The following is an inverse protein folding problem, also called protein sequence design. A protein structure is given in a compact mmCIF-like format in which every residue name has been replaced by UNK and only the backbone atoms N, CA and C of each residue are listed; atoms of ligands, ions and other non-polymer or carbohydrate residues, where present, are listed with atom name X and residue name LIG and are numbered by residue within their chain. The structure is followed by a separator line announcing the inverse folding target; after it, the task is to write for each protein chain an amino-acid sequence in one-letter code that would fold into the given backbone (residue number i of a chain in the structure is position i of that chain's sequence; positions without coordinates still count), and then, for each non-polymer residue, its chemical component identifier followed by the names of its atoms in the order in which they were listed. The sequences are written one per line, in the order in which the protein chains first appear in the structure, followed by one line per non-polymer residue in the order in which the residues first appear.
data_IF_740687827154
#
_entry.id   IF_740687827154
#
_cell.length_a   1.000
_cell.length_b   1.000
_cell.length_c   1.000
_cell.angle_alpha   90.00
_cell.angle_beta   90.00
_cell.angle_gamma   90.00
#
_symmetry.space_group_name_H-M   'P 1'
#
loop_
_entity.id
_entity.type
_entity.pdbx_description
1 polymer ?
#
# COMPACT_ATOMS: atom_id res chain seq x y z
N UNK A 1 21.18 -18.39 -7.18
CA UNK A 1 20.80 -17.52 -8.45
C UNK A 1 20.28 -16.68 -8.87
N UNK A 2 18.65 -16.96 -9.43
CA UNK A 2 17.27 -16.65 -9.86
C UNK A 2 16.21 -16.27 -8.26
N UNK A 3 16.89 -17.46 -7.64
CA UNK A 3 16.17 -17.15 -6.43
C UNK A 3 16.60 -15.69 -6.00
N UNK A 4 17.66 -15.79 -5.59
CA UNK A 4 18.52 -14.67 -4.74
C UNK A 4 17.91 -13.28 -5.40
N UNK A 5 18.23 -13.64 -7.12
CA UNK A 5 17.85 -12.20 -7.83
C UNK A 5 16.45 -11.49 -7.13
N UNK A 6 15.34 -12.69 -7.61
CA UNK A 6 14.09 -12.42 -7.46
C UNK A 6 13.88 -12.14 -5.47
N UNK A 7 14.56 -12.40 -4.60
CA UNK A 7 14.50 -11.86 -3.24
C UNK A 7 14.74 -10.69 -3.25
N UNK A 8 15.98 -9.87 -3.61
CA UNK A 8 16.34 -9.14 -3.96
C UNK A 8 15.88 -7.78 -4.15
N UNK A 9 14.93 -8.23 -5.60
CA UNK A 9 13.78 -7.36 -6.36
C UNK A 9 12.49 -7.19 -5.20
N UNK A 10 12.24 -8.52 -5.17
CA UNK A 10 11.30 -8.52 -3.77
C UNK A 10 11.24 -7.19 -2.55
N UNK A 11 12.52 -7.28 -2.07
CA UNK A 11 12.85 -6.39 -0.83
C UNK A 11 13.04 -5.14 -1.29
N UNK A 12 13.49 -4.48 -2.57
CA UNK A 12 14.00 -3.24 -2.91
C UNK A 12 12.41 -2.94 -3.04
N UNK A 13 11.22 -3.66 -3.90
CA UNK A 13 10.03 -3.04 -4.04
C UNK A 13 9.32 -3.13 -2.86
N UNK A 14 9.11 -3.84 -2.13
CA UNK A 14 8.85 -3.82 -0.55
C UNK A 14 9.07 -2.58 -0.02
N UNK A 15 10.57 -2.58 0.17
CA UNK A 15 11.27 -0.93 0.82
C UNK A 15 10.72 0.58 -0.33
N UNK A 16 10.81 0.49 -1.20
CA UNK A 16 9.39 1.28 -2.34
C UNK A 16 8.46 1.66 -1.44
N UNK A 17 7.59 0.68 -1.81
CA UNK A 17 5.90 0.51 -1.49
C UNK A 17 5.93 1.19 0.55
N UNK A 18 6.88 0.45 0.98
CA UNK A 18 6.70 1.20 2.33
C UNK A 18 6.96 2.48 2.36
N UNK A 19 7.88 3.26 1.87
CA UNK A 19 8.60 4.31 1.65
C UNK A 19 6.98 5.69 1.74
N UNK A 20 6.89 5.31 0.35
CA UNK A 20 5.64 5.51 -0.30
C UNK A 20 4.27 5.66 0.51
N UNK A 21 4.03 4.53 1.23
CA UNK A 21 2.99 4.21 2.32
C UNK A 21 3.38 5.37 3.49
N UNK A 22 4.35 5.50 3.91
CA UNK A 22 4.70 6.22 4.99
C UNK A 22 4.37 8.00 4.71
N UNK A 23 4.80 8.45 3.17
CA UNK A 23 4.93 9.53 2.69
C UNK A 23 3.42 9.93 2.74
N UNK A 24 2.14 9.06 2.49
CA UNK A 24 1.00 9.08 1.93
C UNK A 24 -0.01 9.05 3.39
N UNK A 25 0.24 8.47 4.30
CA UNK A 25 -0.32 8.50 5.93
C UNK A 25 0.13 9.70 6.75
N UNK A 26 1.54 10.02 6.41
CA UNK A 26 2.03 11.24 7.28
C UNK A 26 2.29 12.27 6.53
N UNK A 27 1.51 12.95 5.49
CA UNK A 27 1.57 13.64 5.08
C UNK A 27 0.69 14.47 4.04
N UNK A 28 0.47 13.69 3.26
CA UNK A 28 0.04 13.87 1.73
C UNK A 28 -1.62 13.85 2.39
N UNK A 29 -2.07 12.59 2.71
CA UNK A 29 -3.31 12.02 2.80
C UNK A 29 -3.84 13.17 4.36
N UNK A 30 -2.92 13.87 4.97
CA UNK A 30 -3.03 14.36 6.44
C UNK A 30 -3.99 15.97 5.77
N UNK A 31 -3.03 16.65 4.82
CA UNK A 31 -2.97 17.71 4.32
C UNK A 31 -4.44 17.97 2.88
N UNK A 32 -4.87 16.68 2.72
CA UNK A 32 -5.56 16.55 1.54
C UNK A 32 -6.92 17.05 2.42
N UNK A 33 -8.08 18.14 2.09
CA UNK A 33 -8.21 19.22 2.79
C UNK A 33 -9.62 18.71 2.12
N UNK A 34 -9.80 18.53 0.26
CA UNK A 34 -10.70 18.42 -0.58
C UNK A 34 -10.89 16.84 -0.79
N UNK A 35 -12.43 16.73 -0.24
CA UNK A 35 -12.60 14.93 -0.48
C UNK A 35 -12.46 14.30 -1.39
N UNK A 36 -11.71 14.80 -2.82
CA UNK A 36 -11.77 14.28 -4.22
C UNK A 36 -10.08 13.90 -4.34
N UNK A 37 -8.95 14.91 -3.57
CA UNK A 37 -8.12 14.54 -3.49
C UNK A 37 -7.52 13.49 -2.31
N UNK A 38 -8.38 13.66 -1.36
CA UNK A 38 -8.45 12.31 -0.61
C UNK A 38 -8.76 11.15 -0.82
N UNK A 39 -9.56 11.00 -1.75
CA UNK A 39 -10.03 9.81 -2.25
C UNK A 39 -8.79 9.63 -2.95
N UNK A 40 -7.97 10.23 -3.66
CA UNK A 40 -7.30 9.99 -5.02
C UNK A 40 -5.92 9.23 -4.12
N UNK A 41 -5.65 10.10 -3.07
CA UNK A 41 -4.94 9.35 -1.87
C UNK A 41 -4.73 8.29 -1.11
N UNK A 42 -6.01 7.60 -0.99
CA UNK A 42 -6.46 6.56 -0.27
C UNK A 42 -6.54 5.67 -1.07
N UNK A 43 -6.47 5.59 -3.00
CA UNK A 43 -6.32 4.76 -3.29
C UNK A 43 -5.18 4.84 -4.06
N UNK A 44 -4.60 5.16 -4.33
CA UNK A 44 -3.15 5.45 -4.42
C UNK A 44 -2.32 3.86 -3.11
N UNK A 45 -2.89 4.27 -1.79
CA UNK A 45 -2.87 3.86 -0.74
C UNK A 45 -3.02 2.41 -0.97
N UNK A 46 -4.00 2.19 -1.42
CA UNK A 46 -4.82 0.89 -1.59
C UNK A 46 -3.69 0.19 -2.40
N UNK A 47 -3.44 0.60 -3.80
CA UNK A 47 -2.49 0.32 -5.00
C UNK A 47 -1.22 -0.36 -4.20
N UNK A 48 -0.74 0.18 -3.41
CA UNK A 48 1.11 -0.05 -2.85
C UNK A 48 0.51 -1.21 -1.58
N UNK A 49 -0.45 -1.16 -1.10
CA UNK A 49 -0.83 -2.52 -0.01
C UNK A 49 -1.30 -3.27 -1.00
N UNK A 50 -1.67 -3.66 -2.16
CA UNK A 50 -2.45 -4.72 -2.81
C UNK A 50 -0.66 -5.18 -4.00
N UNK A 51 0.03 -4.60 -3.98
CA UNK A 51 1.55 -4.53 -4.38
C UNK A 51 2.19 -5.22 -3.83
N UNK A 52 2.24 -5.04 -2.12
CA UNK A 52 2.62 -5.88 -1.31
C UNK A 52 2.26 -6.86 -0.82
N UNK A 53 0.66 -7.11 -0.92
CA UNK A 53 0.23 -8.51 -1.30
C UNK A 53 0.39 -9.29 -1.85
N UNK A 54 0.93 -8.79 -3.47
CA UNK A 54 1.23 -9.83 -4.32
C UNK A 54 2.92 -10.37 -4.45
N UNK A 55 3.73 -9.47 -3.40
CA UNK A 55 4.58 -10.03 -3.32
C UNK A 55 5.11 -11.19 -2.13
N UNK A 56 4.24 -10.59 -0.99
CA UNK A 56 4.48 -11.27 0.40
C UNK A 56 3.64 -12.85 0.21
N UNK A 57 3.51 -13.63 1.25
CA UNK A 57 3.07 -14.89 1.25
C UNK A 57 2.80 -14.92 3.00
N UNK A 58 1.63 -15.97 3.04
CA UNK A 58 1.26 -16.24 4.81
C UNK A 58 0.68 -15.49 5.37
N UNK A 59 1.14 -15.00 6.91
CA UNK A 59 0.50 -14.20 7.31
C UNK A 59 0.53 -12.70 6.94
N UNK A 60 1.77 -12.38 6.35
CA UNK A 60 2.10 -11.03 6.04
C UNK A 60 0.78 -10.59 4.66
N UNK A 61 1.08 -11.52 3.55
CA UNK A 61 -0.31 -10.94 2.47
C UNK A 61 -1.37 -10.95 3.30
N UNK A 62 -2.10 -11.74 4.13
CA UNK A 62 -3.02 -11.75 4.72
C UNK A 62 -3.45 -10.75 5.69
N UNK A 63 -2.12 -9.83 6.58
CA UNK A 63 -2.21 -8.88 6.93
C UNK A 63 -2.86 -7.40 5.51
N UNK A 64 -1.66 -7.55 4.90
CA UNK A 64 -1.71 -6.57 3.63
C UNK A 64 -3.15 -6.61 2.89
N UNK A 65 -3.39 -7.47 2.79
CA UNK A 65 -5.05 -7.86 2.22
C UNK A 65 -6.47 -6.98 2.93
N UNK A 66 -5.81 -7.47 4.72
CA UNK A 66 -7.70 -6.98 5.36
C UNK A 66 -6.89 -5.64 5.41
N UNK A 67 -5.95 -5.20 5.76
CA UNK A 67 -5.42 -3.58 5.18
C UNK A 67 -6.33 -3.07 4.06
N UNK A 68 -5.89 -3.92 2.53
CA UNK A 68 -6.34 -3.05 1.34
C UNK A 68 -8.00 -3.01 1.48
N UNK A 69 -8.85 -4.35 2.22
CA UNK A 69 -10.43 -4.47 2.32
C UNK A 69 -10.73 -3.19 3.39
N UNK A 70 -10.00 -2.70 4.09
CA UNK A 70 -10.38 -1.77 5.33
C UNK A 70 -10.49 0.27 4.39
N UNK A 71 -9.28 -0.29 3.68
CA UNK A 71 -9.21 1.00 2.37
C UNK A 71 -10.41 1.00 1.78
N UNK A 72 -10.31 0.18 1.15
CA UNK A 72 -11.54 0.05 0.01
C UNK A 72 -13.08 0.05 0.66
N UNK A 73 -13.27 -0.27 2.19
CA UNK A 73 -14.32 0.07 2.77
C UNK A 73 -14.68 1.80 2.81
N UNK A 74 -13.53 2.27 3.37
CA UNK A 74 -13.18 3.81 3.47
C UNK A 74 -13.88 4.60 2.00
N UNK A 75 -13.10 4.33 1.01
CA UNK A 75 -14.04 4.78 0.32
C UNK A 75 -14.88 4.35 -0.47
N UNK A 76 -15.70 3.23 -0.36
CA UNK A 76 -17.13 3.45 -0.78
C UNK A 76 -18.35 4.29 0.54
N UNK A 77 -17.41 4.71 1.70
CA UNK A 77 -18.37 5.43 3.08
C UNK A 77 -18.31 6.87 2.10
N UNK A 78 -16.62 7.46 1.77
CA UNK A 78 -16.43 8.87 1.86
C UNK A 78 -16.92 9.48 0.38
#
# INVERSE_FOLDING_TARGET
MIRDYKDKIETELSLICNGILKVLDSRVILAAKAGDLKFFYLKMKGDYHRYLAELKTGAERKRLLRVLSMVTNMLVVL
#
